data_IF_299856213313
#
_entry.id   IF_299856213313
#
_cell.length_a   1.000
_cell.length_b   1.000
_cell.length_c   1.000
_cell.angle_alpha   90.00
_cell.angle_beta   90.00
_cell.angle_gamma   90.00
#
_symmetry.space_group_name_H-M   'P 1'
#
loop_
_entity.id
_entity.type
_entity.pdbx_description
1 polymer ?
#
# COMPACT_ATOMS: atom_id res chain seq x y z
N UNK A 1 3.90 4.47 -67.16
CA UNK A 1 2.49 4.42 -65.87
C UNK A 1 2.17 5.78 -65.97
N UNK A 2 1.01 6.16 -66.01
CA UNK A 2 -0.19 7.44 -65.78
C UNK A 2 -0.56 8.24 -64.00
N UNK A 3 0.32 9.61 -64.26
CA UNK A 3 -0.64 10.13 -62.71
C UNK A 3 -1.97 10.81 -63.10
N UNK A 4 -2.43 10.12 -62.52
CA UNK A 4 -3.97 10.83 -63.00
C UNK A 4 -4.14 11.95 -62.23
N UNK A 5 -3.82 13.19 -62.28
CA UNK A 5 -4.32 14.49 -61.87
C UNK A 5 -5.67 14.23 -61.44
N UNK A 6 -6.00 13.93 -59.88
CA UNK A 6 -7.44 14.39 -59.55
C UNK A 6 -7.60 16.08 -60.00
N UNK A 7 -7.45 16.79 -60.72
CA UNK A 7 -8.64 18.42 -61.04
C UNK A 7 -9.54 17.77 -60.24
N UNK A 8 -9.63 18.26 -58.35
CA UNK A 8 -10.86 18.50 -58.02
C UNK A 8 -11.35 20.04 -58.54
N UNK A 9 -12.99 19.61 -59.36
CA UNK A 9 -13.46 20.64 -59.80
C UNK A 9 -14.39 21.14 -58.69
N UNK A 10 -13.85 22.68 -58.45
CA UNK A 10 -14.82 23.65 -57.64
C UNK A 10 -16.02 23.72 -57.79
N UNK A 11 -16.84 23.08 -57.90
CA UNK A 11 -18.84 23.82 -58.14
C UNK A 11 -18.79 24.92 -56.85
N UNK A 12 -18.73 25.91 -57.56
CA UNK A 12 -18.99 27.27 -56.80
C UNK A 12 -20.60 27.13 -56.54
N UNK A 13 -21.19 26.56 -55.31
CA UNK A 13 -22.18 26.99 -54.11
C UNK A 13 -22.13 26.39 -52.73
N UNK A 14 -21.40 26.15 -52.05
CA UNK A 14 -21.22 26.12 -50.38
C UNK A 14 -20.34 27.35 -49.90
N UNK A 15 -21.24 27.97 -48.99
CA UNK A 15 -20.15 28.74 -48.11
C UNK A 15 -19.20 28.39 -47.31
N UNK A 16 -18.37 28.30 -47.18
CA UNK A 16 -17.02 28.08 -46.70
C UNK A 16 -17.29 28.58 -45.36
N UNK A 17 -18.23 28.30 -44.00
CA UNK A 17 -17.60 29.63 -42.98
C UNK A 17 -16.21 29.04 -42.80
N UNK A 18 -15.50 30.13 -42.90
CA UNK A 18 -14.16 30.34 -42.82
C UNK A 18 -13.60 30.06 -41.70
N UNK A 19 -13.02 28.53 -41.71
CA UNK A 19 -12.40 27.59 -41.06
C UNK A 19 -11.86 28.90 -40.15
N UNK A 20 -11.39 28.80 -38.46
CA UNK A 20 -11.15 30.05 -37.68
C UNK A 20 -10.02 29.70 -38.10
N UNK A 21 -8.73 30.17 -38.28
CA UNK A 21 -7.61 30.64 -38.19
C UNK A 21 -6.90 29.54 -36.49
N UNK A 22 -5.94 28.90 -36.96
CA UNK A 22 -5.60 27.97 -35.45
C UNK A 22 -5.53 28.91 -34.15
N UNK A 23 -4.41 30.27 -34.70
CA UNK A 23 -4.52 31.31 -34.05
C UNK A 23 -5.77 31.83 -33.41
N UNK A 24 -6.80 31.98 -34.20
CA UNK A 24 -8.17 32.54 -33.53
C UNK A 24 -9.05 31.42 -32.39
N UNK A 25 -8.68 30.08 -33.02
CA UNK A 25 -9.21 28.70 -32.07
C UNK A 25 -8.65 29.23 -30.49
N UNK A 26 -7.00 29.35 -30.68
CA UNK A 26 -5.88 29.25 -29.32
C UNK A 26 -6.50 30.55 -28.75
N UNK A 27 -6.74 31.71 -29.23
CA UNK A 27 -6.90 33.32 -29.03
C UNK A 27 -8.27 32.66 -28.07
N UNK A 28 -9.38 32.36 -28.42
CA UNK A 28 -10.39 32.38 -27.69
C UNK A 28 -10.33 30.82 -26.72
N UNK A 29 -9.92 29.78 -26.84
CA UNK A 29 -9.79 29.06 -25.74
C UNK A 29 -8.74 29.55 -24.15
N UNK A 30 -8.18 30.97 -24.84
CA UNK A 30 -6.67 31.24 -23.78
C UNK A 30 -8.83 32.40 -22.44
N UNK A 31 -8.74 32.77 -23.81
CA UNK A 31 -10.04 33.98 -23.19
C UNK A 31 -11.25 33.27 -21.91
N UNK A 32 -11.65 32.21 -22.07
CA UNK A 32 -12.42 31.37 -21.31
C UNK A 32 -11.71 30.20 -20.34
N UNK A 33 -10.55 30.44 -20.31
CA UNK A 33 -9.56 29.76 -19.76
C UNK A 33 -10.19 30.01 -17.99
N UNK A 34 -10.44 28.65 -17.77
CA UNK A 34 -10.65 28.64 -16.08
C UNK A 34 -9.84 29.17 -15.19
N UNK A 35 -9.84 29.84 -13.91
CA UNK A 35 -8.87 30.12 -13.08
C UNK A 35 -8.49 28.83 -11.92
N UNK A 36 -7.06 28.93 -11.24
CA UNK A 36 -6.58 27.68 -10.77
C UNK A 36 -7.66 27.29 -9.76
N UNK A 37 -8.49 28.34 -9.25
CA UNK A 37 -9.10 27.54 -8.04
C UNK A 37 -10.61 26.80 -8.44
N UNK A 38 -10.93 27.62 -9.45
CA UNK A 38 -12.24 27.23 -9.93
C UNK A 38 -11.75 25.09 -10.52
N UNK A 39 -10.78 25.32 -11.38
CA UNK A 39 -10.00 24.00 -11.17
C UNK A 39 -10.09 22.83 -10.43
N UNK A 40 -9.45 23.71 -9.32
CA UNK A 40 -9.11 23.05 -7.60
C UNK A 40 -10.93 22.37 -7.01
N UNK A 41 -11.97 23.94 -7.27
CA UNK A 41 -12.61 23.31 -6.35
C UNK A 41 -13.49 22.23 -7.07
N UNK A 42 -13.48 22.13 -8.47
CA UNK A 42 -13.90 21.18 -9.09
C UNK A 42 -13.36 19.92 -9.17
N UNK A 43 -12.31 19.89 -8.89
CA UNK A 43 -11.57 18.69 -8.58
C UNK A 43 -10.58 18.15 -9.39
N UNK A 44 -10.24 18.79 -10.53
CA UNK A 44 -9.45 18.70 -11.70
C UNK A 44 -7.99 18.79 -11.24
N UNK A 45 -7.80 20.04 -10.72
CA UNK A 45 -6.16 20.27 -9.78
C UNK A 45 -6.12 19.76 -8.27
N UNK A 46 -4.80 19.31 -8.21
CA UNK A 46 -4.85 19.21 -6.19
C UNK A 46 -4.74 20.49 -5.69
N UNK A 47 -5.17 20.70 -4.78
CA UNK A 47 -4.88 21.65 -4.11
C UNK A 47 -3.48 21.44 -3.00
N UNK A 48 -2.37 21.36 -3.82
CA UNK A 48 -1.00 21.07 -3.11
C UNK A 48 -0.14 22.10 -3.32
N UNK A 49 1.03 22.38 -2.48
CA UNK A 49 2.14 23.25 -2.67
C UNK A 49 3.07 22.28 -3.05
N UNK A 50 3.16 21.08 -3.15
CA UNK A 50 4.01 20.16 -3.56
C UNK A 50 4.75 20.08 -4.64
N UNK A 51 6.02 19.90 -5.12
CA UNK A 51 6.10 19.57 -6.82
C UNK A 51 5.34 18.51 -7.66
N UNK A 52 4.99 19.33 -9.10
CA UNK A 52 4.02 18.27 -9.05
C UNK A 52 4.13 17.19 -9.45
N UNK A 53 5.50 16.23 -9.55
CA UNK A 53 6.12 14.77 -9.69
C UNK A 53 5.84 14.45 -8.42
N UNK A 54 5.75 14.97 -7.08
CA UNK A 54 5.69 14.25 -5.49
C UNK A 54 4.12 14.33 -5.27
N UNK A 55 2.84 14.57 -5.66
CA UNK A 55 1.61 15.43 -5.81
C UNK A 55 1.17 13.88 -5.45
N UNK A 56 1.22 13.14 -6.32
CA UNK A 56 0.64 11.24 -5.99
C UNK A 56 1.61 11.15 -5.49
N UNK A 57 2.64 10.56 -4.59
CA UNK A 57 3.35 10.24 -3.78
C UNK A 57 2.05 11.32 -2.44
N UNK A 58 2.30 12.16 -2.10
CA UNK A 58 1.83 12.84 -1.08
C UNK A 58 0.45 12.32 -1.23
N UNK A 59 -0.76 12.25 -2.03
CA UNK A 59 -1.88 11.78 -1.71
C UNK A 59 -1.96 10.45 -1.54
N UNK A 60 -1.03 9.92 -2.14
CA UNK A 60 -0.58 8.23 -1.67
C UNK A 60 -0.51 8.13 -0.46
N UNK A 61 0.04 8.89 0.37
CA UNK A 61 0.27 8.72 1.49
C UNK A 61 -0.82 9.22 2.80
N UNK A 62 -1.45 10.49 2.44
CA UNK A 62 -2.44 11.07 3.08
C UNK A 62 -3.97 9.92 2.66
N UNK A 63 -3.89 9.21 1.77
CA UNK A 63 -4.99 7.96 1.84
C UNK A 63 -4.77 6.94 2.52
N UNK A 64 -3.42 6.68 2.71
CA UNK A 64 -2.93 5.58 3.73
C UNK A 64 -3.55 6.08 5.20
N UNK A 65 -2.99 7.22 5.39
CA UNK A 65 -3.25 7.86 6.77
C UNK A 65 -4.57 7.68 6.83
N UNK A 66 -5.30 7.70 6.70
CA UNK A 66 -6.88 7.78 6.31
C UNK A 66 -7.38 6.83 6.53
N UNK A 67 -7.09 6.22 5.96
CA UNK A 67 -7.41 4.25 5.75
C UNK A 67 -7.40 3.66 7.42
N UNK A 68 -5.76 3.82 7.86
CA UNK A 68 -5.67 3.65 8.97
C UNK A 68 -6.42 4.06 10.26
N UNK A 69 -6.62 5.74 9.64
CA UNK A 69 -7.72 6.35 11.07
C UNK A 69 -8.50 5.78 11.06
N UNK A 70 -9.14 5.49 9.73
CA UNK A 70 -10.83 5.05 9.72
C UNK A 70 -11.02 3.77 10.31
N UNK A 71 -10.23 2.83 9.80
CA UNK A 71 -10.02 0.92 10.43
C UNK A 71 -9.46 1.25 11.86
N UNK A 72 -9.10 2.23 12.51
CA UNK A 72 -8.70 1.97 14.02
C UNK A 72 -10.02 2.50 14.88
N UNK A 73 -11.18 3.84 13.75
CA UNK A 73 -12.26 4.41 14.49
C UNK A 73 -13.65 2.83 14.26
N UNK A 74 -13.28 2.04 12.67
CA UNK A 74 -14.39 1.33 12.58
C UNK A 74 -13.84 0.20 13.30
N UNK A 75 -13.01 -0.72 13.79
CA UNK A 75 -12.86 -1.74 15.32
C UNK A 75 -13.35 -0.99 16.03
N UNK A 76 -13.33 0.10 16.59
CA UNK A 76 -13.81 0.63 17.83
C UNK A 76 -16.30 0.84 17.57
N UNK A 77 -16.39 0.89 16.12
CA UNK A 77 -17.74 0.61 16.05
C UNK A 77 -18.94 0.53 17.01
N UNK A 78 -19.36 1.31 17.84
CA UNK A 78 -20.41 1.24 18.80
C UNK A 78 -21.40 0.16 18.29
N UNK A 79 -22.12 -0.75 18.78
CA UNK A 79 -23.43 -1.48 18.43
C UNK A 79 -24.61 -0.86 18.67
N UNK A 80 -25.58 -1.59 17.92
CA UNK A 80 -27.11 -0.63 18.19
C UNK A 80 -27.25 -0.67 19.84
N UNK A 81 -27.14 -1.92 20.14
CA UNK A 81 -27.36 -2.09 21.96
C UNK A 81 -26.50 -1.26 22.48
N UNK A 82 -25.52 -0.50 22.53
CA UNK A 82 -24.32 0.42 23.45
C UNK A 82 -24.94 1.48 22.85
N UNK A 83 -25.49 2.19 21.84
CA UNK A 83 -26.21 3.42 21.18
C UNK A 83 -27.35 3.75 22.19
N UNK A 84 -28.17 2.46 21.92
CA UNK A 84 -29.33 2.72 22.85
C UNK A 84 -29.31 3.23 24.68
N UNK A 85 -28.05 2.51 24.91
CA UNK A 85 -27.60 2.61 26.78
C UNK A 85 -27.03 3.94 26.76
N UNK A 86 -26.99 4.38 25.68
CA UNK A 86 -26.14 6.04 25.71
C UNK A 86 -27.16 6.88 25.26
N UNK A 87 -28.46 6.73 25.57
CA UNK A 87 -29.39 7.16 24.64
C UNK A 87 -29.61 8.06 23.45
N UNK A 88 -29.08 7.58 22.85
CA UNK A 88 -28.21 7.98 21.29
C UNK A 88 -29.51 7.56 20.39
N UNK A 89 -29.71 6.29 20.49
CA UNK A 89 -30.95 5.35 19.55
C UNK A 89 -31.80 5.10 20.28
N UNK A 90 -33.54 5.32 20.07
CA UNK A 90 -34.86 5.40 20.65
C UNK A 90 -34.95 3.78 19.69
N UNK A 91 -35.88 3.22 20.37
CA UNK A 91 -36.57 2.04 20.09
C UNK A 91 -38.30 2.34 19.77
N UNK A 92 -39.04 1.77 18.78
CA UNK A 92 -40.42 2.60 18.61
C UNK A 92 -40.73 1.76 19.65
N UNK A 93 -41.60 2.29 20.78
CA UNK A 93 -42.23 2.20 22.06
C UNK A 93 -43.43 1.76 22.03
N UNK A 94 -43.71 0.89 20.96
CA UNK A 94 -45.44 0.53 20.46
C UNK A 94 -45.34 -0.74 21.10
N UNK A 95 -44.45 -1.30 20.09
CA UNK A 95 -44.10 -2.65 19.91
C UNK A 95 -43.12 -3.25 21.42
N UNK A 96 -42.25 -2.81 22.38
CA UNK A 96 -41.45 -3.08 23.12
C UNK A 96 -41.25 -1.83 24.19
N UNK A 97 -42.52 -1.42 24.71
CA UNK A 97 -42.34 0.11 26.05
C UNK A 97 -41.14 -0.44 27.23
N UNK A 98 -40.60 -1.57 27.22
CA UNK A 98 -39.81 -1.70 28.29
C UNK A 98 -38.12 -2.29 27.83
N UNK A 99 -38.03 -2.33 26.86
CA UNK A 99 -37.06 -3.12 26.13
C UNK A 99 -35.78 -1.71 26.61
N UNK A 100 -36.05 -0.63 26.12
CA UNK A 100 -34.91 0.33 26.04
C UNK A 100 -34.57 1.09 27.05
N UNK A 101 -35.65 0.99 28.18
CA UNK A 101 -35.30 1.25 29.73
C UNK A 101 -34.63 -0.03 30.29
N UNK A 102 -34.75 -1.13 29.89
CA UNK A 102 -33.79 -2.13 30.51
C UNK A 102 -33.01 -2.24 30.12
N UNK A 103 -31.84 -1.91 28.97
CA UNK A 103 -30.79 -1.69 28.29
C UNK A 103 -30.51 -0.65 29.13
N UNK A 104 -30.96 0.52 28.59
CA UNK A 104 -30.26 2.00 29.40
C UNK A 104 -30.12 1.56 31.35
N UNK A 105 -30.99 0.84 31.91
CA UNK A 105 -30.53 0.55 32.92
C UNK A 105 -29.40 -1.01 33.63
N UNK A 106 -29.22 -0.99 32.54
CA UNK A 106 -28.08 -2.22 32.46
C UNK A 106 -28.60 -3.67 33.42
N UNK A 107 -30.27 -3.60 32.69
CA UNK A 107 -30.53 -5.19 33.34
C UNK A 107 -30.44 -5.96 32.38
N UNK A 108 -30.49 -5.73 30.67
CA UNK A 108 -30.17 -6.72 29.89
C UNK A 108 -28.43 -6.50 29.91
N UNK A 109 -28.23 -8.07 29.59
CA UNK A 109 -26.76 -7.98 29.38
C UNK A 109 -26.13 -7.85 28.03
N UNK A 110 -25.59 -7.41 26.96
CA UNK A 110 -25.13 -7.27 26.04
C UNK A 110 -23.51 -7.53 25.99
N UNK A 111 -23.40 -8.06 24.46
CA UNK A 111 -22.14 -7.56 24.23
C UNK A 111 -21.29 -7.09 23.35
N UNK A 112 -20.79 -5.87 23.74
CA UNK A 112 -20.56 -4.94 23.00
C UNK A 112 -19.88 -5.32 21.19
N UNK A 113 -19.90 -4.54 20.27
CA UNK A 113 -19.71 -5.19 19.05
C UNK A 113 -18.19 -5.09 18.65
N UNK A 114 -17.48 -4.33 19.45
CA UNK A 114 -16.01 -3.98 19.29
C UNK A 114 -15.05 -4.97 19.48
N UNK A 115 -15.52 -6.07 19.83
CA UNK A 115 -14.90 -7.59 20.34
C UNK A 115 -14.69 -8.41 19.16
N UNK A 116 -15.39 -8.37 17.64
CA UNK A 116 -14.90 -9.41 16.59
C UNK A 116 -14.69 -8.81 15.46
N UNK A 117 -14.19 -7.52 15.41
CA UNK A 117 -13.84 -7.23 13.91
C UNK A 117 -12.32 -7.82 13.46
N UNK A 118 -12.40 -8.30 12.53
CA UNK A 118 -11.28 -8.60 11.30
C UNK A 118 -10.71 -7.33 10.98
N UNK A 119 -9.79 -7.30 10.52
CA UNK A 119 -9.47 -6.02 10.20
C UNK A 119 -9.31 -5.27 8.89
N UNK A 120 -10.00 -4.52 8.56
CA UNK A 120 -10.38 -4.47 7.19
C UNK A 120 -9.19 -3.61 6.73
N UNK A 121 -8.17 -4.83 5.68
CA UNK A 121 -7.41 -4.14 4.83
C UNK A 121 -8.16 -3.37 3.70
N UNK A 122 -8.19 -2.29 3.57
CA UNK A 122 -8.49 -1.61 2.42
C UNK A 122 -7.70 -1.76 1.51
N UNK A 123 -8.01 -2.80 -0.06
CA UNK A 123 -7.28 -2.97 -0.80
C UNK A 123 -7.11 -1.60 -1.30
N UNK A 124 -6.03 -1.14 -2.26
CA UNK A 124 -4.99 0.03 -2.78
C UNK A 124 -6.67 0.37 -4.09
N UNK A 125 -7.06 1.36 -3.00
CA UNK A 125 -7.94 1.79 -4.07
C UNK A 125 -7.90 2.62 -5.58
N UNK A 126 -7.62 1.85 -6.50
CA UNK A 126 -6.98 2.10 -8.08
C UNK A 126 -8.07 3.04 -8.53
N UNK A 127 -9.17 3.96 -8.26
CA UNK A 127 -10.08 4.25 -8.65
C UNK A 127 -11.46 3.73 -9.10
N UNK A 128 -12.44 4.76 -9.97
CA UNK A 128 -14.26 4.27 -9.48
C UNK A 128 -14.07 2.46 -10.03
N UNK A 129 -15.07 2.19 -9.49
CA UNK A 129 -15.61 0.88 -9.86
C UNK A 129 -15.88 0.42 -11.26
N UNK A 130 -16.30 1.43 -12.08
CA UNK A 130 -16.85 1.27 -13.17
C UNK A 130 -15.39 1.06 -14.46
N UNK A 131 -14.78 0.87 -13.61
CA UNK A 131 -13.41 0.48 -14.66
C UNK A 131 -13.43 -1.47 -13.95
N UNK A 132 -13.96 -1.87 -14.43
CA UNK A 132 -13.98 -3.41 -14.23
C UNK A 132 -12.84 -4.41 -15.10
N UNK A 133 -11.77 -4.31 -14.83
CA UNK A 133 -10.60 -5.17 -14.88
C UNK A 133 -9.70 -5.27 -13.76
N UNK A 134 -9.14 -6.03 -12.81
CA UNK A 134 -8.22 -6.10 -12.04
C UNK A 134 -6.27 -5.38 -13.41
N UNK A 135 -6.38 -3.89 -13.61
CA UNK A 135 -5.53 -4.05 -14.14
C UNK A 135 -4.15 -4.35 -13.28
N UNK A 136 -3.69 -5.10 -13.56
CA UNK A 136 -2.40 -5.24 -13.16
C UNK A 136 -1.60 -4.82 -13.69
N UNK A 137 -1.05 -3.78 -12.92
CA UNK A 137 -0.24 -2.67 -13.32
C UNK A 137 0.95 -3.38 -13.97
N UNK A 138 1.19 -3.83 -15.35
CA UNK A 138 2.40 -4.21 -16.05
C UNK A 138 3.02 -2.78 -16.24
N UNK A 139 4.19 -2.55 -15.01
CA UNK A 139 5.43 -1.80 -15.22
C UNK A 139 5.88 -2.44 -16.10
N UNK A 140 6.00 -2.14 -16.91
CA UNK A 140 7.19 -2.86 -18.20
C UNK A 140 7.57 -1.30 -18.68
N UNK A 141 8.59 -1.69 -17.48
CA UNK A 141 9.94 -0.98 -17.75
C UNK A 141 11.15 -1.76 -16.73
N UNK A 142 11.56 -3.07 -18.13
CA UNK A 142 12.28 -3.96 -17.54
C UNK A 142 12.07 -5.21 -17.05
N UNK A 143 11.72 -5.97 -17.50
CA UNK A 143 12.25 -7.18 -17.28
C UNK A 143 11.42 -8.44 -18.67
N UNK A 144 11.85 -8.87 -19.72
CA UNK A 144 12.23 -9.88 -20.53
C UNK A 144 13.33 -10.82 -19.55
N UNK A 145 13.04 -11.54 -18.85
CA UNK A 145 13.53 -12.10 -18.00
C UNK A 145 13.55 -12.98 -16.88
N UNK A 146 13.02 -14.03 -16.74
CA UNK A 146 12.83 -15.05 -15.40
C UNK A 146 12.68 -14.97 -14.11
N UNK A 147 12.85 -13.68 -13.75
CA UNK A 147 12.68 -13.62 -12.18
C UNK A 147 11.11 -13.09 -11.73
N UNK A 148 10.42 -13.00 -12.48
CA UNK A 148 9.08 -12.83 -11.88
C UNK A 148 8.20 -13.77 -10.93
N UNK A 149 9.15 -14.94 -11.69
CA UNK A 149 8.04 -16.44 -10.93
C UNK A 149 9.36 -16.84 -10.03
N UNK A 150 10.56 -15.98 -9.42
CA UNK A 150 11.46 -16.05 -8.73
C UNK A 150 10.84 -15.39 -7.52
N UNK A 151 10.47 -13.64 -7.82
CA UNK A 151 10.13 -13.49 -6.62
C UNK A 151 8.81 -13.85 -6.58
N UNK A 152 7.96 -14.40 -7.11
CA UNK A 152 6.03 -15.08 -6.54
C UNK A 152 6.58 -16.25 -5.52
N UNK A 153 7.55 -17.33 -5.83
CA UNK A 153 8.10 -18.04 -5.10
C UNK A 153 8.41 -17.57 -3.75
N UNK A 154 9.79 -16.45 -3.89
CA UNK A 154 10.04 -15.98 -2.19
C UNK A 154 9.14 -15.71 -1.75
N UNK A 155 7.97 -14.76 -2.74
CA UNK A 155 7.32 -14.12 -1.91
C UNK A 155 6.01 -15.17 -1.13
N UNK A 156 5.93 -16.40 -1.70
CA UNK A 156 4.87 -17.39 -1.50
C UNK A 156 6.19 -17.86 0.22
N UNK A 157 7.52 -18.42 0.12
CA UNK A 157 8.73 -18.43 1.00
C UNK A 157 8.15 -17.64 2.14
N UNK A 158 8.45 -16.53 2.11
CA UNK A 158 8.33 -15.63 3.21
C UNK A 158 6.83 -15.73 3.87
N UNK A 159 5.77 -15.70 3.51
CA UNK A 159 4.11 -15.81 3.81
C UNK A 159 4.27 -17.51 4.49
N UNK A 160 4.88 -18.67 4.49
CA UNK A 160 5.20 -19.94 4.89
C UNK A 160 6.05 -19.79 6.22
N UNK A 161 7.01 -18.68 6.24
CA UNK A 161 8.02 -18.29 7.36
C UNK A 161 6.54 -17.66 8.64
N UNK A 162 6.47 -16.34 7.62
CA UNK A 162 5.24 -15.65 8.96
C UNK A 162 4.49 -16.75 9.68
N UNK A 163 3.77 -17.50 8.75
CA UNK A 163 2.72 -18.72 9.71
C UNK A 163 3.27 -19.42 10.78
N UNK A 164 4.47 -19.63 10.41
CA UNK A 164 5.37 -20.70 10.94
C UNK A 164 5.28 -20.43 12.54
N UNK A 165 5.80 -18.82 12.36
CA UNK A 165 5.99 -18.03 13.78
C UNK A 165 4.45 -17.88 14.70
N UNK A 166 3.80 -18.60 14.19
CA UNK A 166 2.46 -18.27 14.86
C UNK A 166 2.09 -19.92 15.56
N UNK A 167 2.80 -20.86 15.63
CA UNK A 167 3.01 -21.32 16.88
C UNK A 167 3.89 -22.28 17.42
N UNK A 168 4.62 -21.19 17.53
CA UNK A 168 5.53 -20.95 18.90
C UNK A 168 5.17 -20.36 20.52
N UNK A 169 4.36 -19.50 20.37
CA UNK A 169 3.54 -18.94 21.72
C UNK A 169 3.05 -20.30 22.90
N UNK A 170 2.75 -21.65 22.30
CA UNK A 170 1.92 -22.12 23.17
C UNK A 170 2.38 -23.88 22.84
N UNK A 171 3.42 -23.98 23.82
CA UNK A 171 3.94 -25.08 24.32
C UNK A 171 4.94 -24.84 25.17
N UNK A 172 5.21 -24.35 25.70
CA UNK A 172 6.34 -24.01 27.30
C UNK A 172 6.33 -25.84 28.03
N UNK A 173 6.70 -26.65 27.36
CA UNK A 173 7.05 -27.69 28.18
C UNK A 173 7.28 -29.11 27.27
N UNK A 174 8.37 -29.28 26.77
CA UNK A 174 9.29 -30.54 26.96
C UNK A 174 10.34 -30.24 26.05
N UNK A 175 11.63 -30.77 26.39
CA UNK A 175 12.74 -31.30 25.41
C UNK A 175 13.47 -30.82 24.81
N UNK A 176 14.70 -30.05 26.06
CA UNK A 176 16.26 -30.45 26.16
C UNK A 176 16.71 -30.69 24.52
N UNK A 177 16.71 -30.88 23.39
CA UNK A 177 17.61 -32.39 22.70
C UNK A 177 17.54 -32.13 21.10
N UNK A 178 17.65 -30.20 20.61
CA UNK A 178 18.34 -29.80 19.88
C UNK A 178 19.30 -28.76 19.74
N UNK A 179 20.14 -28.64 20.32
CA UNK A 179 21.19 -27.40 21.09
C UNK A 179 22.39 -27.66 19.19
N UNK A 180 22.24 -28.66 18.72
CA UNK A 180 23.65 -28.62 18.04
C UNK A 180 23.75 -28.94 16.27
N UNK A 181 22.28 -28.31 15.25
CA UNK A 181 21.99 -27.81 14.19
C UNK A 181 21.86 -27.38 13.22
N UNK A 182 22.05 -25.68 14.08
CA UNK A 182 21.91 -24.85 12.68
C UNK A 182 23.42 -23.97 12.48
N UNK A 183 24.88 -24.26 13.20
CA UNK A 183 25.68 -22.85 12.56
C UNK A 183 25.67 -22.54 11.39
N UNK A 184 24.98 -21.63 11.06
CA UNK A 184 25.16 -20.75 9.43
C UNK A 184 26.42 -20.76 8.88
N UNK A 185 27.35 -21.54 8.18
CA UNK A 185 28.56 -20.96 7.43
C UNK A 185 28.62 -19.41 7.30
N UNK A 186 29.50 -18.96 7.19
CA UNK A 186 30.18 -17.18 7.43
C UNK A 186 29.84 -16.91 5.87
N UNK A 187 29.70 -17.58 5.06
CA UNK A 187 29.41 -17.33 3.53
C UNK A 187 28.00 -17.53 3.50
N UNK A 188 26.91 -17.88 4.08
CA UNK A 188 26.01 -17.89 4.40
C UNK A 188 25.21 -16.42 5.13
N UNK A 189 26.05 -15.78 5.86
CA UNK A 189 25.53 -14.80 6.48
C UNK A 189 25.36 -14.13 5.71
N UNK A 190 24.23 -12.76 5.95
CA UNK A 190 23.89 -11.63 5.51
C UNK A 190 24.89 -10.59 6.09
N UNK A 191 25.31 -9.59 5.21
CA UNK A 191 26.11 -8.53 5.75
C UNK A 191 25.74 -7.96 6.86
N UNK A 192 24.63 -8.14 7.56
CA UNK A 192 24.54 -7.23 8.91
C UNK A 192 24.45 -8.09 9.77
N UNK A 193 24.77 -9.61 9.95
CA UNK A 193 25.05 -10.53 11.08
C UNK A 193 26.55 -10.55 11.02
N UNK A 194 27.38 -10.62 9.81
CA UNK A 194 28.95 -10.13 9.48
C UNK A 194 29.24 -9.32 10.04
N UNK A 195 28.64 -8.38 10.16
CA UNK A 195 29.32 -7.11 10.93
C UNK A 195 29.26 -6.86 12.20
N UNK A 196 27.73 -7.50 12.92
CA UNK A 196 27.56 -7.76 14.29
C UNK A 196 28.80 -9.13 14.51
N UNK A 197 29.03 -9.80 13.78
CA UNK A 197 30.46 -10.84 14.75
C UNK A 197 31.29 -10.09 14.43
N UNK A 198 31.74 -8.87 13.47
CA UNK A 198 32.94 -8.12 13.84
C UNK A 198 32.82 -7.16 14.63
N UNK A 199 32.03 -6.78 15.27
CA UNK A 199 32.34 -5.93 16.50
C UNK A 199 32.06 -6.80 17.82
N UNK A 200 31.40 -8.41 17.78
CA UNK A 200 31.97 -9.05 18.55
C UNK A 200 33.53 -9.05 18.89
N UNK A 201 34.59 -9.71 18.02
CA UNK A 201 35.76 -9.58 17.78
C UNK A 201 36.46 -8.54 17.38
N UNK A 202 35.61 -7.14 17.72
CA UNK A 202 36.44 -5.89 17.86
C UNK A 202 37.02 -5.70 16.25
N UNK A 203 36.78 -6.43 15.42
CA UNK A 203 37.22 -6.13 13.87
C UNK A 203 36.65 -4.47 13.46
N UNK A 204 37.35 -4.22 12.98
CA UNK A 204 36.97 -2.43 12.05
C UNK A 204 36.12 -2.87 10.92
N UNK A 205 35.05 -2.28 10.94
CA UNK A 205 33.91 -2.83 9.82
C UNK A 205 33.85 -1.76 8.90
N UNK A 206 34.19 -0.56 8.62
CA UNK A 206 33.48 0.47 8.03
C UNK A 206 33.92 0.36 6.58
N UNK A 207 33.07 0.12 5.36
CA UNK A 207 33.16 0.25 4.46
C UNK A 207 33.98 -0.73 4.01
N UNK A 208 33.86 -1.63 4.35
CA UNK A 208 34.52 -3.04 4.05
C UNK A 208 33.79 -4.06 3.35
N UNK A 209 33.68 -4.90 2.12
CA UNK A 209 32.61 -5.53 1.22
C UNK A 209 33.00 -7.23 1.94
N UNK A 210 31.52 -7.78 1.63
CA UNK A 210 31.11 -8.73 2.19
C UNK A 210 32.05 -10.07 2.46
N UNK A 211 32.59 -9.88 1.37
CA UNK A 211 34.23 -11.04 1.09
C UNK A 211 35.39 -10.55 1.98
N UNK A 212 35.75 -9.83 2.25
CA UNK A 212 37.29 -8.96 2.86
C UNK A 212 36.20 -9.21 4.60
N UNK A 213 35.31 -9.18 4.98
CA UNK A 213 34.57 -9.14 6.37
C UNK A 213 35.07 -10.88 6.73
N UNK A 214 34.49 -11.88 5.88
CA UNK A 214 34.44 -12.99 6.13
C UNK A 214 36.33 -13.49 6.15
N UNK A 215 36.91 -13.40 5.37
CA UNK A 215 38.42 -13.32 5.14
C UNK A 215 38.91 -12.69 6.70
N UNK A 216 38.73 -11.72 7.05
CA UNK A 216 39.25 -11.26 8.38
C UNK A 216 38.79 -11.82 9.87
N UNK A 217 37.22 -12.20 9.29
CA UNK A 217 36.47 -13.34 10.92
C UNK A 217 37.22 -14.28 10.92
N UNK A 218 37.76 -14.96 9.48
CA UNK A 218 38.05 -16.52 9.79
C UNK A 218 39.72 -16.00 10.02
N UNK A 219 40.55 -15.43 9.59
CA UNK A 219 41.82 -14.81 10.20
C UNK A 219 42.38 -14.92 12.39
N UNK A 220 41.09 -14.04 12.35
CA UNK A 220 40.45 -13.70 14.03
C UNK A 220 40.50 -15.44 14.60
N UNK A 221 39.74 -16.08 14.27
CA UNK A 221 39.18 -17.58 14.30
C UNK A 221 40.53 -18.51 14.48
N UNK A 222 41.37 -18.49 13.28
CA UNK A 222 42.18 -19.35 13.20
C UNK A 222 43.55 -18.76 14.25
N UNK A 223 43.44 -17.52 14.58
CA UNK A 223 44.88 -16.95 15.68
C UNK A 223 44.31 -17.78 16.93
N UNK A 224 42.71 -17.38 17.10
CA UNK A 224 42.14 -17.92 18.74
C UNK A 224 42.55 -19.47 19.12
N UNK A 225 43.00 -20.45 17.62
CA UNK A 225 42.64 -21.87 18.15
C UNK A 225 44.46 -22.43 17.94
N UNK A 226 44.87 -21.56 18.11
CA UNK A 226 46.31 -21.73 17.76
C UNK A 226 47.09 -21.28 19.23
N UNK A 227 46.31 -21.22 20.22
CA UNK A 227 47.07 -20.72 21.58
C UNK A 227 46.24 -21.69 22.67
#
# INVERSE_FOLDING_TARGET
MSNLNLKRKLDSSNEIDSVPSRSQILNDKLSRRPDRHQLVEQGILHDSQCAPSLQHAEHALKRARLADQLNNRLVNRPGPLDLIQHNILHIDTKEHPNLEQAIQGGQIPFNTTSLYHRPLIFHEYTGSPLSSKPKVTKIDSLSSSSNAHQIRLAQQQLLLELTSNKQEEQQSSSLSSLSLLHKKTLEQMTLVELRDLCKQYQIPSSHINKTKLIERIKQVQYKNNDQ
#
